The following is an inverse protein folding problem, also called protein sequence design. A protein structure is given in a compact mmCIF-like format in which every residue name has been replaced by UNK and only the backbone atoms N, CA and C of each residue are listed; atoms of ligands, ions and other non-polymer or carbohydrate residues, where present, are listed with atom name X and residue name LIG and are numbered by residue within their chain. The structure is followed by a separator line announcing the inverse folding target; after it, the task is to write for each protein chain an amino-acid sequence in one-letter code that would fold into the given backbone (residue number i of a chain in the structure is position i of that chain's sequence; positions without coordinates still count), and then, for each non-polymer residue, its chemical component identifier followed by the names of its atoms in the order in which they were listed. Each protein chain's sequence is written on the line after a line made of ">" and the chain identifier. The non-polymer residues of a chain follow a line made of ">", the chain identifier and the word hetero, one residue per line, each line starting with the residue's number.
data_IF_865545655774
#
_entry.id   IF_865545655774
#
_cell.length_a   1.000
_cell.length_b   1.000
_cell.length_c   1.000
_cell.angle_alpha   90.00
_cell.angle_beta   90.00
_cell.angle_gamma   90.00
#
_symmetry.space_group_name_H-M   'P 1'
#
loop_
_entity.id
_entity.type
_entity.pdbx_description
1 polymer ?
#
# COMPACT_ATOMS: atom_id res chain seq x y z
N UNK A 1 8.03 -5.01 -17.60
CA UNK A 1 6.77 -5.45 -16.76
C UNK A 1 6.45 -4.99 -15.30
N UNK A 2 7.74 -4.69 -14.72
CA UNK A 2 7.21 -4.17 -13.48
C UNK A 2 6.52 -2.54 -13.49
N UNK A 3 6.94 -1.91 -14.62
CA UNK A 3 6.23 -0.64 -14.82
C UNK A 3 4.79 -0.78 -14.66
N UNK A 4 4.34 -0.92 -16.07
CA UNK A 4 3.47 -1.60 -16.05
C UNK A 4 2.08 -2.09 -15.47
N UNK A 5 2.65 -2.80 -14.83
CA UNK A 5 1.93 -3.28 -13.46
C UNK A 5 1.70 -2.52 -12.58
N UNK A 6 2.61 -1.91 -12.20
CA UNK A 6 2.85 -0.26 -11.05
C UNK A 6 1.35 0.79 -11.84
N UNK A 7 1.50 1.04 -13.37
CA UNK A 7 0.67 1.75 -13.71
C UNK A 7 -0.72 1.13 -13.65
N UNK A 8 -0.97 -0.20 -14.03
CA UNK A 8 -2.06 -1.04 -13.79
C UNK A 8 -2.96 -0.89 -12.47
N UNK A 9 -1.89 -0.73 -10.98
CA UNK A 9 -2.46 -1.05 -10.37
C UNK A 9 -2.92 0.65 -9.57
N UNK A 10 -2.16 1.47 -10.16
CA UNK A 10 -2.90 3.04 -9.93
C UNK A 10 -3.84 3.02 -10.46
N UNK A 11 -3.89 2.93 -11.47
CA UNK A 11 -5.19 2.78 -12.10
C UNK A 11 -6.58 2.08 -11.80
N UNK A 12 -6.43 1.11 -11.22
CA UNK A 12 -7.07 0.10 -10.44
C UNK A 12 -7.49 1.00 -9.18
N UNK A 13 -6.67 1.48 -8.69
CA UNK A 13 -6.92 2.01 -7.76
C UNK A 13 -7.94 3.79 -7.77
N UNK A 14 -7.55 3.74 -8.77
CA UNK A 14 -8.82 4.93 -9.52
C UNK A 14 -9.59 4.80 -9.55
N UNK A 15 -10.11 3.52 -10.09
CA UNK A 15 -11.17 2.91 -10.89
C UNK A 15 -12.37 2.56 -9.14
N UNK A 16 -10.83 2.16 -8.20
CA UNK A 16 -12.42 1.98 -7.34
C UNK A 16 -12.81 2.80 -6.11
N UNK A 17 -12.20 3.95 -6.60
CA UNK A 17 -12.71 5.13 -5.70
C UNK A 17 -13.60 6.62 -6.66
N UNK A 18 -13.95 5.76 -7.91
CA UNK A 18 -14.28 6.70 -9.06
C UNK A 18 -15.84 6.68 -9.00
N UNK A 19 -16.66 6.31 -7.63
CA UNK A 19 -18.04 6.81 -7.25
C UNK A 19 -18.66 7.78 -6.88
N UNK A 20 -17.58 8.94 -6.48
CA UNK A 20 -17.50 11.01 -6.03
C UNK A 20 -17.03 11.34 -7.34
N UNK A 21 -17.52 12.06 -8.30
CA UNK A 21 -16.92 13.10 -9.03
C UNK A 21 -15.31 13.38 -8.53
N UNK A 22 -15.17 14.21 -7.05
CA UNK A 22 -14.60 14.89 -6.54
C UNK A 22 -13.71 13.99 -5.94
N UNK A 23 -13.94 12.89 -5.47
CA UNK A 23 -12.75 12.09 -5.49
C UNK A 23 -12.25 11.15 -6.76
N UNK A 24 -13.10 11.09 -7.23
CA UNK A 24 -12.31 10.99 -8.96
C UNK A 24 -10.77 11.97 -9.71
N UNK A 25 -11.51 13.45 -9.42
CA UNK A 25 -10.95 14.19 -10.08
C UNK A 25 -9.32 14.46 -9.20
N UNK A 26 -9.14 14.39 -7.50
CA UNK A 26 -7.89 14.14 -7.02
C UNK A 26 -7.78 12.70 -7.06
N UNK A 27 -8.07 11.67 -7.40
CA UNK A 27 -7.41 10.39 -7.35
C UNK A 27 -6.44 10.85 -9.10
N UNK A 28 -7.68 11.29 -10.18
CA UNK A 28 -6.43 11.67 -11.54
C UNK A 28 -5.55 12.73 -11.44
N UNK A 29 -5.72 13.64 -10.61
CA UNK A 29 -4.45 14.56 -10.23
C UNK A 29 -3.11 13.85 -9.48
N UNK A 30 -3.46 13.56 -9.26
CA UNK A 30 -1.87 12.32 -8.51
C UNK A 30 -1.83 10.79 -9.04
N UNK A 31 -2.82 10.59 -9.59
CA UNK A 31 -2.26 9.69 -10.75
C UNK A 31 -1.52 10.11 -11.82
N UNK A 32 -1.26 11.09 -12.82
CA UNK A 32 -0.73 11.42 -14.10
C UNK A 32 0.30 11.97 -13.26
N UNK A 33 0.56 12.63 -12.48
CA UNK A 33 2.76 12.83 -12.17
C UNK A 33 2.96 11.36 -11.75
N UNK A 34 2.33 10.48 -11.09
CA UNK A 34 3.03 9.16 -10.31
C UNK A 34 3.41 8.01 -11.81
N UNK A 35 2.51 7.95 -12.74
CA UNK A 35 2.26 7.35 -14.01
C UNK A 35 3.54 7.81 -15.22
N UNK A 36 3.01 9.54 -15.51
CA UNK A 36 4.02 9.85 -16.53
C UNK A 36 5.61 10.06 -15.90
N UNK A 37 5.40 10.33 -14.51
CA UNK A 37 6.96 10.35 -13.84
C UNK A 37 7.54 9.36 -14.17
N UNK A 38 6.85 8.18 -13.74
CA UNK A 38 7.42 6.65 -13.83
C UNK A 38 8.02 6.31 -15.03
N UNK A 39 7.30 6.52 -15.99
CA UNK A 39 7.44 6.18 -17.56
C UNK A 39 8.89 7.47 -18.11
N UNK A 40 8.66 8.71 -17.94
CA UNK A 40 9.67 9.14 -17.96
C UNK A 40 10.90 8.97 -17.51
N UNK A 41 10.79 8.42 -15.83
CA UNK A 41 12.33 7.70 -15.34
C UNK A 41 12.98 6.26 -16.21
N UNK A 42 11.93 5.71 -16.53
CA UNK A 42 11.95 4.39 -17.56
C UNK A 42 12.76 4.82 -18.88
N UNK A 43 12.40 5.66 -19.73
CA UNK A 43 13.33 5.91 -20.65
C UNK A 43 14.48 7.22 -20.32
N UNK A 44 14.48 8.05 -19.68
CA UNK A 44 15.35 9.20 -19.22
C UNK A 44 15.63 8.97 -17.53
N UNK A 45 16.36 7.95 -17.22
CA UNK A 45 16.80 8.41 -15.75
C UNK A 45 16.92 9.67 -15.22
N UNK A 46 17.66 10.09 -15.52
CA UNK A 46 18.24 11.53 -15.12
C UNK A 46 17.28 12.71 -14.88
N UNK A 47 16.27 13.25 -16.02
CA UNK A 47 15.06 13.97 -16.17
C UNK A 47 14.60 14.05 -14.87
N UNK A 48 13.91 13.18 -14.03
CA UNK A 48 13.34 12.96 -12.64
C UNK A 48 13.69 12.44 -11.43
N UNK A 49 13.29 13.18 -10.64
CA UNK A 49 13.89 12.41 -9.50
C UNK A 49 13.22 11.39 -8.98
N UNK A 50 13.42 10.32 -8.61
CA UNK A 50 12.78 9.01 -8.33
C UNK A 50 11.81 9.38 -6.84
N UNK A 51 12.31 10.30 -6.66
CA UNK A 51 11.29 10.64 -4.93
C UNK A 51 10.00 11.42 -5.49
N UNK A 52 9.94 12.56 -6.62
CA UNK A 52 9.32 13.08 -6.84
C UNK A 52 7.61 12.59 -7.47
N UNK A 53 7.69 10.56 -8.30
CA UNK A 53 6.77 10.02 -8.88
C UNK A 53 6.43 9.42 -7.55
N UNK A 54 7.73 8.68 -6.36
CA UNK A 54 7.04 7.91 -5.20
C UNK A 54 6.61 8.85 -4.30
N UNK A 55 6.48 9.94 -4.43
CA UNK A 55 5.91 10.85 -3.28
C UNK A 55 4.31 10.72 -4.08
N UNK A 56 3.62 11.17 -5.02
CA UNK A 56 2.91 11.02 -5.88
C UNK A 56 2.33 9.97 -5.43
N UNK A 57 2.83 8.90 -6.03
CA UNK A 57 2.10 7.55 -6.10
C UNK A 57 2.06 7.22 -4.32
N UNK A 58 2.85 7.73 -3.59
CA UNK A 58 2.65 7.24 -2.05
C UNK A 58 1.05 7.96 -1.76
N UNK A 59 1.07 9.17 -2.17
CA UNK A 59 0.03 10.08 -1.31
C UNK A 59 -1.09 9.23 -2.16
N UNK A 60 -1.22 9.54 -3.50
CA UNK A 60 -2.40 8.55 -4.14
C UNK A 60 -2.90 7.01 -3.52
N UNK A 61 -2.20 6.49 -2.83
CA UNK A 61 -2.40 5.35 -2.53
C UNK A 61 -2.90 5.33 -1.01
N UNK A 62 -2.42 6.46 -0.09
CA UNK A 62 -2.66 6.42 0.84
C UNK A 62 -4.18 6.98 1.00
N UNK A 63 -4.32 7.52 -0.22
CA UNK A 63 -5.90 8.19 -0.52
C UNK A 63 -6.69 7.39 -0.66
N UNK A 64 -6.09 6.53 -1.28
CA UNK A 64 -7.37 5.17 -1.92
C UNK A 64 -7.35 4.24 -0.55
N UNK A 65 -6.22 3.76 -0.14
CA UNK A 65 -6.72 3.20 1.33
C UNK A 65 -7.35 4.18 2.67
N UNK A 66 -7.47 5.18 2.21
CA UNK A 66 -8.17 6.15 3.61
C UNK A 66 -9.71 6.00 2.78
N UNK A 67 -10.12 5.99 1.38
CA UNK A 67 -11.32 5.44 1.29
C UNK A 67 -11.97 4.18 1.38
N UNK A 68 -10.81 2.83 1.16
CA UNK A 68 -11.20 1.90 0.92
C UNK A 68 -11.85 1.14 3.21
N UNK A 69 -11.16 1.92 3.68
CA UNK A 69 -10.55 1.99 4.95
C UNK A 69 -12.18 2.63 5.68
N UNK A 70 -12.72 3.87 5.22
CA UNK A 70 -13.76 4.40 5.57
C UNK A 70 -15.15 3.35 4.92
N UNK A 71 -14.72 3.07 3.93
CA UNK A 71 -16.04 2.50 3.37
C UNK A 71 -16.69 0.88 3.98
N UNK A 72 -15.17 0.23 4.31
CA UNK A 72 -15.30 -1.15 5.19
C UNK A 72 -15.53 -1.04 6.39
N UNK A 73 -15.23 0.46 7.57
CA UNK A 73 -15.27 0.39 8.78
C UNK A 73 -16.96 1.31 9.28
N UNK A 74 -17.33 1.78 7.73
CA UNK A 74 -18.88 2.60 7.72
C UNK A 74 -20.00 1.56 7.14
N UNK A 75 -19.50 0.21 7.30
CA UNK A 75 -20.48 -0.72 6.31
C UNK A 75 -21.70 -1.36 7.30
N UNK A 76 -22.95 -0.98 7.13
CA UNK A 76 -23.60 -1.45 8.66
C UNK A 76 -24.14 -2.82 8.53
N UNK A 77 -23.32 -3.33 7.22
CA UNK A 77 -23.85 -5.47 7.32
C UNK A 77 -22.35 -5.89 6.29
N UNK A 78 -22.00 -6.88 6.84
CA UNK A 78 -21.29 -7.60 6.06
C UNK A 78 -21.93 -8.70 5.55
N UNK A 79 -21.51 -7.49 3.76
CA UNK A 79 -21.57 -8.77 2.39
C UNK A 79 -20.85 -9.10 1.89
N UNK A 80 -20.85 -9.73 0.29
CA UNK A 80 -19.37 -9.49 -0.28
C UNK A 80 -18.82 -8.76 -0.54
N UNK A 81 -19.30 -7.57 -1.00
CA UNK A 81 -19.09 -6.13 -1.36
C UNK A 81 -17.73 -6.22 -0.53
N UNK A 82 -18.01 -6.06 0.97
CA UNK A 82 -17.29 -5.32 1.89
C UNK A 82 -15.81 -6.09 2.42
N UNK A 83 -16.58 -7.84 1.87
CA UNK A 83 -15.34 -8.55 2.25
C UNK A 83 -14.34 -8.66 1.57
N UNK A 84 -14.65 -7.88 -0.13
CA UNK A 84 -14.04 -8.25 -1.52
C UNK A 84 -13.35 -6.10 -0.94
N UNK A 85 -13.57 -5.74 -0.59
CA UNK A 85 -13.07 -3.91 -0.14
C UNK A 85 -12.45 -4.08 1.23
N UNK A 86 -12.89 -5.10 2.03
CA UNK A 86 -11.61 -5.47 3.15
C UNK A 86 -10.21 -6.41 2.67
N UNK A 87 -10.22 -7.54 1.39
CA UNK A 87 -9.03 -8.18 1.31
C UNK A 87 -8.53 -6.59 0.37
N UNK A 88 -9.14 -6.05 -0.50
CA UNK A 88 -8.49 -5.08 -1.26
C UNK A 88 -7.76 -4.25 -0.48
N UNK A 89 -8.20 -3.48 0.82
CA UNK A 89 -7.53 -2.74 1.43
C UNK A 89 -6.68 -3.42 2.47
N UNK A 90 -6.32 -4.25 2.58
CA UNK A 90 -5.34 -5.00 2.76
C UNK A 90 -3.99 -5.13 2.53
N UNK A 91 -4.33 -5.49 0.72
CA UNK A 91 -3.54 -6.08 -0.36
C UNK A 91 -3.05 -4.23 -0.57
N UNK A 92 -3.96 -3.01 -0.75
CA UNK A 92 -3.63 -1.49 -1.01
C UNK A 92 -2.62 -1.48 0.42
N UNK A 93 -2.59 -1.34 1.59
CA UNK A 93 -1.68 -1.36 2.66
C UNK A 93 -0.50 -1.76 2.74
N UNK A 94 -0.43 -3.10 1.92
CA UNK A 94 0.82 -3.39 2.04
C UNK A 94 1.80 -2.93 0.63
N UNK A 95 1.26 -2.63 0.15
CA UNK A 95 1.67 -1.49 -1.87
C UNK A 95 2.34 -0.31 -1.04
N UNK A 96 1.00 0.34 -0.25
CA UNK A 96 1.33 1.55 0.45
C UNK A 96 3.21 1.80 1.10
N UNK A 97 3.13 0.86 1.66
CA UNK A 97 4.13 0.68 2.67
C UNK A 97 5.62 0.49 1.72
N UNK A 98 5.27 -0.46 0.66
CA UNK A 98 5.96 -1.27 -0.31
C UNK A 98 6.54 0.30 -1.26
N UNK A 99 5.73 1.29 -1.38
CA UNK A 99 6.11 2.47 -2.20
C UNK A 99 6.96 3.67 -0.87
N UNK A 100 6.35 3.39 0.66
CA UNK A 100 7.11 4.31 1.75
C UNK A 100 8.53 3.55 1.70
N UNK A 101 8.84 1.87 1.70
CA UNK A 101 10.26 1.52 1.99
C UNK A 101 11.15 2.41 0.66
N UNK A 102 11.10 2.16 -0.56
CA UNK A 102 11.43 2.57 -1.42
C UNK A 102 11.76 3.99 -1.62
N UNK A 103 10.93 4.81 -1.35
CA UNK A 103 10.81 5.91 -1.33
C UNK A 103 12.29 6.61 -0.06
N UNK A 104 12.10 6.15 1.04
CA UNK A 104 13.14 6.06 2.03
C UNK A 104 14.76 5.63 2.09
N UNK A 105 14.12 4.42 0.83
CA UNK A 105 15.62 4.09 0.37
C UNK A 105 16.71 4.97 -0.35
N UNK A 106 15.38 5.74 -1.10
CA UNK A 106 16.20 6.80 -2.36
C UNK A 106 16.63 8.15 -1.35
N UNK A 107 16.07 8.65 0.21
CA UNK A 107 16.45 9.96 0.67
C UNK A 107 17.12 9.61 1.64
N UNK A 108 17.79 7.80 1.95
CA UNK A 108 18.83 7.27 2.68
C UNK A 108 20.07 7.67 2.13
N UNK A 109 21.01 8.60 2.24
CA UNK A 109 22.02 8.30 2.05
C UNK A 109 23.11 6.87 2.19
N UNK A 110 23.54 5.93 1.21
CA UNK A 110 24.40 4.73 1.04
C UNK A 110 23.19 3.52 1.68
N UNK A 111 21.54 3.76 1.31
CA UNK A 111 20.31 2.94 1.34
C UNK A 111 20.45 2.85 2.56
N UNK A 112 18.32 2.79 2.84
CA UNK A 112 17.99 2.55 4.60
C UNK A 112 17.73 0.55 4.71
N UNK A 113 18.14 -0.20 3.68
CA UNK A 113 17.88 -1.47 3.82
C UNK A 113 19.31 -2.48 3.85
N UNK A 114 19.76 -3.15 4.94
CA UNK A 114 20.86 -4.14 4.60
C UNK A 114 19.98 -5.48 3.98
N UNK A 115 20.71 -6.08 2.90
CA UNK A 115 20.40 -7.53 2.12
C UNK A 115 21.13 -8.49 2.53
N UNK A 116 20.62 -9.85 3.26
CA UNK A 116 21.32 -10.64 3.89
C UNK A 116 21.65 -11.55 2.92
N UNK A 117 21.19 -11.78 1.55
CA UNK A 117 21.52 -12.59 0.49
C UNK A 117 22.62 -12.80 -0.46
N UNK A 118 23.50 -13.56 -1.10
CA UNK A 118 24.71 -13.35 -1.61
C UNK A 118 23.86 -13.95 -3.48
N UNK A 119 22.17 -13.95 -3.45
CA UNK A 119 22.05 -14.46 -4.67
C UNK A 119 20.34 -13.20 -4.97
N UNK A 120 20.25 -12.45 -4.49
CA UNK A 120 19.15 -11.67 -4.45
C UNK A 120 19.50 -9.99 -4.92
N UNK A 121 18.64 -8.85 -5.66
CA UNK A 121 18.71 -7.55 -5.24
C UNK A 121 19.38 -7.00 -4.55
N UNK A 122 20.50 -6.25 -4.87
CA UNK A 122 21.29 -5.38 -3.17
C UNK A 122 20.27 -3.67 -3.48
N UNK A 123 19.28 -3.79 -3.58
CA UNK A 123 18.23 -2.25 -4.21
C UNK A 123 16.93 -2.30 -3.30
N UNK A 124 16.69 -1.78 -2.38
CA UNK A 124 14.98 -1.50 -2.86
C UNK A 124 14.56 -1.13 -3.75
N UNK A 125 14.05 -1.61 -4.77
CA UNK A 125 12.73 -1.46 -5.73
C UNK A 125 11.52 -2.23 -6.21
N UNK A 126 10.53 -1.97 -6.75
CA UNK A 126 9.33 -2.04 -6.57
C UNK A 126 9.21 -3.36 -6.86
N UNK A 127 9.77 -4.19 -6.85
CA UNK A 127 9.20 -5.86 -6.32
C UNK A 127 9.88 -6.34 -4.88
N UNK A 128 11.36 -5.66 -4.59
CA UNK A 128 11.83 -5.46 -3.44
C UNK A 128 11.02 -5.42 -2.49
N UNK A 129 10.39 -4.15 -2.50
CA UNK A 129 9.61 -3.42 -1.61
C UNK A 129 8.48 -3.81 -1.21
N UNK A 130 7.80 -4.43 -2.36
CA UNK A 130 6.25 -5.06 -2.03
C UNK A 130 6.58 -6.54 -1.24
N UNK A 131 8.01 -7.51 -1.83
CA UNK A 131 7.78 -8.52 -1.22
C UNK A 131 8.41 -8.45 0.47
N UNK A 132 9.30 -7.03 0.73
CA UNK A 132 9.88 -6.79 2.19
C UNK A 132 8.08 -6.35 3.25
N UNK A 133 7.32 -5.55 2.24
CA UNK A 133 6.54 -5.40 2.66
C UNK A 133 5.60 -6.35 3.34
N UNK A 134 4.94 -6.91 2.42
CA UNK A 134 4.09 -8.55 2.55
C UNK A 134 4.54 -9.04 3.53
N UNK A 135 6.08 -9.35 3.71
CA UNK A 135 6.91 -10.55 4.78
C UNK A 135 6.54 -9.61 6.18
N UNK A 136 6.36 -8.29 6.21
CA UNK A 136 6.53 -7.73 7.10
C UNK A 136 5.10 -6.90 8.13
N UNK A 137 3.85 -6.65 6.85
CA UNK A 137 2.85 -6.66 7.39
C UNK A 137 1.95 -7.86 7.70
N UNK A 138 2.87 -9.08 6.74
CA UNK A 138 2.27 -10.74 7.71
C UNK A 138 2.62 -10.88 8.93
N UNK A 139 3.70 -10.31 9.57
CA UNK A 139 4.68 -10.69 10.40
C UNK A 139 5.47 -11.83 10.48
N UNK A 140 5.86 -12.19 9.08
CA UNK A 140 6.57 -13.28 8.96
C UNK A 140 8.10 -13.37 9.40
N UNK A 141 8.82 -12.03 8.48
CA UNK A 141 10.09 -11.36 8.45
C UNK A 141 10.84 -12.38 8.56
N UNK A 142 11.77 -13.12 7.49
CA UNK A 142 12.17 -13.55 7.28
C UNK A 142 14.04 -13.40 7.23
N UNK A 143 14.36 -11.97 7.91
CA UNK A 143 15.60 -11.41 7.61
C UNK A 143 15.91 -11.16 6.85
N UNK A 144 15.96 -12.10 5.47
CA UNK A 144 17.01 -12.01 4.47
C UNK A 144 17.16 -9.81 3.89
N UNK A 145 16.07 -9.30 4.38
CA UNK A 145 16.20 -7.50 4.05
C UNK A 145 15.85 -6.98 5.71
N UNK A 146 16.67 -6.46 6.05
CA UNK A 146 16.80 -5.53 7.76
C UNK A 146 16.71 -4.00 7.61
N UNK A 147 15.77 -3.67 7.78
CA UNK A 147 16.20 -2.08 8.32
C UNK A 147 16.75 -1.30 8.82
N UNK A 148 18.09 -0.72 8.45
CA UNK A 148 19.14 -0.05 9.25
C UNK A 148 19.12 1.07 9.47
N UNK A 149 18.10 1.86 8.65
CA UNK A 149 18.09 3.01 8.85
C UNK A 149 16.73 3.85 10.34
N UNK A 150 17.17 4.58 10.91
CA UNK A 150 16.14 5.01 11.87
C UNK A 150 14.74 4.91 11.23
N UNK A 151 14.72 5.59 10.44
CA UNK A 151 13.26 5.83 9.45
C UNK A 151 12.71 4.28 9.12
N UNK A 152 13.77 3.72 8.47
CA UNK A 152 12.84 2.71 7.79
C UNK A 152 12.59 1.40 9.38
N UNK A 153 13.19 1.53 10.16
CA UNK A 153 12.87 0.38 11.49
C UNK A 153 11.87 1.12 11.95
N UNK A 154 11.58 2.40 12.03
CA UNK A 154 10.17 2.87 12.49
C UNK A 154 9.17 2.49 11.50
N UNK A 155 8.94 2.54 10.50
CA UNK A 155 8.09 2.48 9.27
C UNK A 155 8.05 0.80 9.62
N UNK A 156 8.64 -0.23 9.21
CA UNK A 156 8.71 -1.14 9.86
C UNK A 156 7.78 -1.50 11.06
N UNK A 157 8.15 -1.13 12.01
CA UNK A 157 7.41 -1.53 13.13
C UNK A 157 6.25 -0.55 13.09
N UNK A 158 5.72 0.22 12.82
CA UNK A 158 4.64 1.01 12.29
C UNK A 158 3.63 -0.09 11.45
N UNK A 159 4.36 -0.57 10.59
CA UNK A 159 3.96 -1.75 9.11
C UNK A 159 3.10 -2.75 9.86
N UNK A 160 3.86 -3.49 11.12
CA UNK A 160 4.13 -4.76 11.68
C UNK A 160 2.66 -4.14 12.46
N UNK A 161 2.52 -3.54 13.14
CA UNK A 161 1.54 -3.06 14.17
C UNK A 161 0.47 -2.98 13.24
N UNK A 162 0.22 -2.33 11.93
CA UNK A 162 -0.97 -1.61 11.20
C UNK A 162 -1.73 -2.82 10.66
N UNK A 163 -0.72 -3.99 10.06
CA UNK A 163 -1.50 -5.44 9.65
C UNK A 163 -1.73 -6.18 10.73
N UNK A 164 -1.54 -6.44 11.98
CA UNK A 164 -1.73 -7.01 13.10
C UNK A 164 -3.08 -6.57 13.37
N UNK A 165 -3.33 -5.34 13.67
CA UNK A 165 -4.55 -4.17 14.27
C UNK A 165 -5.79 -4.74 12.83
N UNK A 166 -5.08 -4.37 11.72
CA UNK A 166 -6.22 -4.21 10.85
C UNK A 166 -7.00 -5.87 10.84
N UNK A 167 -5.69 -6.95 11.17
CA UNK A 167 -6.53 -8.16 10.61
C UNK A 167 -7.62 -8.07 12.40
N UNK A 168 -6.85 -7.74 13.42
CA UNK A 168 -8.31 -7.88 14.20
C UNK A 168 -8.80 -7.47 14.85
N UNK A 169 -9.07 -6.07 14.06
CA UNK A 169 -10.19 -5.78 14.44
C UNK A 169 -11.23 -5.72 13.18
N UNK A 170 -10.28 -5.91 11.62
CA UNK A 170 -11.73 -6.90 11.19
C UNK A 170 -12.28 -7.91 11.41
N UNK A 171 -11.70 -8.89 11.91
CA UNK A 171 -12.23 -10.00 12.57
C UNK A 171 -13.43 -9.73 13.53
N UNK A 172 -12.92 -8.73 14.65
CA UNK A 172 -13.60 -8.56 15.75
C UNK A 172 -15.37 -8.03 14.89
N UNK A 173 -15.15 -7.14 14.11
CA UNK A 173 -15.92 -6.46 13.33
C UNK A 173 -16.89 -7.08 12.95
N UNK A 174 -16.56 -8.31 11.87
CA UNK A 174 -17.26 -9.20 11.34
C UNK A 174 -17.74 -9.90 11.97
N UNK A 175 -17.31 -10.49 13.63
CA UNK A 175 -17.76 -11.52 14.86
C UNK A 175 -19.12 -10.79 15.05
N UNK A 176 -18.95 -9.76 15.22
CA UNK A 176 -20.28 -8.89 15.87
C UNK A 176 -21.24 -8.24 15.29
N UNK A 177 -21.18 -8.40 13.94
CA UNK A 177 -22.26 -8.34 12.99
C UNK A 177 -22.65 -9.48 13.00
N UNK A 178 -21.97 -10.85 12.86
CA UNK A 178 -22.67 -11.65 12.78
C UNK A 178 -23.68 -12.18 13.51
N UNK A 179 -23.18 -11.67 14.84
CA UNK A 179 -23.63 -12.73 17.02
C UNK A 179 -25.24 -11.40 16.84
N UNK A 180 -25.33 -10.60 16.32
CA UNK A 180 -26.41 -9.68 16.19
C UNK A 180 -27.64 -10.25 15.77
N UNK A 181 -28.62 -10.66 16.46
CA UNK A 181 -29.86 -11.69 15.99
C UNK A 181 -30.74 -10.33 15.10
N UNK A 182 -30.50 -11.12 14.09
CA UNK A 182 -31.82 -10.09 13.49
C UNK A 182 -33.49 -9.99 13.77
N UNK A 183 -33.38 -8.77 14.06
CA UNK A 183 -34.84 -8.86 14.96
C UNK A 183 -36.10 -9.13 13.63
N UNK A 184 -36.98 -10.62 14.12
CA UNK A 184 -37.92 -10.99 13.11
C UNK A 184 -38.86 -9.36 13.92
N UNK A 185 -38.86 -8.78 12.64
CA UNK A 185 -40.27 -8.04 12.66
C UNK A 185 -41.29 -8.42 12.27
N UNK A 186 -42.08 -8.80 13.45
CA UNK A 186 -43.36 -9.86 13.37
C UNK A 186 -43.97 -7.98 13.12
#
# INVERSE_FOLDING_TARGET
>A
MVTGLFSLVLLAGVLAVAERKAVLVIAIVLAVPAIVGRWINHFEPYIVSPVIFLTAALILIAFVVANLLRFVFRAPSVDMEVLCASISAYLMLGLMWAVAYWLVDQLTPGGAFSFNTNAGPRSMNGFTGFYFSFITLSTVGYGDITPVSRAARWLAAMEAMTGLLYVAVLIARLVALYSTPKSDAS
#
